data_IF_825407507174
#
_entry.id   IF_825407507174
#
_cell.length_a   1.000
_cell.length_b   1.000
_cell.length_c   1.000
_cell.angle_alpha   90.00
_cell.angle_beta   90.00
_cell.angle_gamma   90.00
#
_symmetry.space_group_name_H-M   'P 1'
#
loop_
_entity.id
_entity.type
_entity.pdbx_description
1 polymer ?
#
# COMPACT_ATOMS: atom_id res chain seq x y z
N UNK A 1 44.25 7.59 -21.40
CA UNK A 1 45.58 7.20 -21.19
C UNK A 1 46.04 8.75 -19.65
N UNK A 2 46.28 7.92 -18.97
CA UNK A 2 47.52 7.03 -18.38
C UNK A 2 47.01 5.75 -17.41
N UNK A 3 46.89 4.61 -18.02
CA UNK A 3 47.83 3.48 -17.74
C UNK A 3 48.97 3.66 -16.96
N UNK A 4 48.76 3.69 -15.63
CA UNK A 4 49.39 3.43 -14.25
C UNK A 4 48.35 2.87 -13.05
N UNK A 5 47.58 1.81 -13.63
CA UNK A 5 46.61 0.91 -12.54
C UNK A 5 46.92 -0.64 -12.82
N UNK A 6 48.06 -1.44 -13.58
CA UNK A 6 48.41 -2.06 -13.75
C UNK A 6 49.38 -2.92 -12.91
N UNK A 7 49.65 -2.28 -11.48
CA UNK A 7 50.76 -3.07 -11.11
C UNK A 7 50.37 -3.07 -10.00
N UNK A 8 49.38 -3.39 -8.91
CA UNK A 8 49.43 -3.31 -7.93
C UNK A 8 47.78 -4.90 -7.63
N UNK A 9 48.45 -6.28 -7.21
CA UNK A 9 47.83 -7.43 -6.64
C UNK A 9 47.10 -8.22 -7.43
N UNK A 10 47.54 -9.26 -8.77
CA UNK A 10 47.22 -10.36 -8.74
C UNK A 10 46.98 -11.42 -7.58
N UNK A 11 46.41 -10.77 -6.65
CA UNK A 11 45.72 -11.68 -5.61
C UNK A 11 44.80 -12.59 -6.55
N UNK A 12 45.09 -13.68 -6.73
CA UNK A 12 43.79 -14.65 -7.11
C UNK A 12 42.46 -14.82 -6.23
N UNK A 13 41.41 -13.46 -6.56
CA UNK A 13 40.27 -13.54 -5.86
C UNK A 13 39.73 -14.90 -6.29
N UNK A 14 39.02 -15.00 -5.20
CA UNK A 14 38.28 -16.02 -4.81
C UNK A 14 36.90 -16.16 -5.74
N UNK A 15 37.02 -17.62 -6.51
CA UNK A 15 35.45 -17.67 -7.21
C UNK A 15 34.18 -16.86 -6.47
N UNK A 16 34.19 -16.95 -5.00
CA UNK A 16 32.84 -16.55 -4.09
C UNK A 16 33.74 -14.95 -4.18
N UNK A 17 34.83 -14.16 -4.16
CA UNK A 17 34.74 -13.22 -4.33
C UNK A 17 34.50 -11.83 -5.11
N UNK A 18 34.54 -12.69 -6.30
CA UNK A 18 34.34 -12.24 -7.74
C UNK A 18 33.01 -12.08 -8.01
N UNK A 19 32.14 -13.44 -7.49
CA UNK A 19 30.86 -12.85 -7.14
C UNK A 19 29.93 -11.98 -6.11
N UNK A 20 30.67 -12.48 -5.35
CA UNK A 20 30.26 -11.03 -4.13
C UNK A 20 30.57 -9.54 -5.13
N UNK A 21 31.91 -9.28 -5.52
CA UNK A 21 31.94 -8.01 -6.32
C UNK A 21 30.64 -7.59 -7.51
N UNK A 22 30.55 -9.13 -8.86
CA UNK A 22 29.74 -8.56 -9.41
C UNK A 22 27.80 -8.57 -9.24
N UNK A 23 28.05 -9.34 -7.62
CA UNK A 23 26.52 -8.91 -7.22
C UNK A 23 26.15 -6.99 -6.48
N UNK A 24 27.33 -6.71 -6.13
CA UNK A 24 27.84 -5.65 -5.38
C UNK A 24 27.29 -4.52 -6.50
N UNK A 25 28.54 -4.58 -7.50
CA UNK A 25 28.14 -3.84 -8.84
C UNK A 25 26.96 -3.82 -9.49
N UNK A 26 25.76 -4.67 -9.37
CA UNK A 26 24.49 -5.08 -10.19
C UNK A 26 23.71 -4.61 -9.05
N UNK A 27 24.08 -4.49 -7.73
CA UNK A 27 23.15 -3.51 -6.77
C UNK A 27 23.90 -1.82 -6.84
N UNK A 28 24.74 -1.45 -7.22
CA UNK A 28 24.80 0.33 -7.88
C UNK A 28 24.33 0.17 -8.92
N UNK A 29 24.50 -0.03 -10.06
CA UNK A 29 23.39 -0.02 -11.06
C UNK A 29 22.48 0.01 -11.15
N UNK A 30 21.76 -0.83 -10.45
CA UNK A 30 20.00 -0.73 -10.12
C UNK A 30 19.79 0.14 -9.20
N UNK A 31 20.27 0.80 -8.13
CA UNK A 31 20.63 2.42 -7.21
C UNK A 31 20.64 3.43 -8.37
N UNK A 32 21.57 3.53 -8.96
CA UNK A 32 21.74 4.48 -9.69
C UNK A 32 20.66 4.63 -10.93
N UNK A 33 20.23 3.57 -12.06
CA UNK A 33 19.11 3.75 -13.00
C UNK A 33 17.81 3.80 -12.15
N UNK A 34 17.41 3.26 -11.13
CA UNK A 34 16.09 3.14 -10.68
C UNK A 34 16.13 4.30 -9.50
N UNK A 35 16.96 4.66 -8.79
CA UNK A 35 16.73 5.59 -7.54
C UNK A 35 17.50 7.24 -7.48
N UNK A 36 18.67 7.20 -8.87
CA UNK A 36 19.56 8.10 -9.14
C UNK A 36 20.62 8.06 -7.78
N UNK A 37 20.87 6.94 -7.28
CA UNK A 37 21.86 7.14 -5.77
C UNK A 37 23.18 6.93 -6.63
N UNK A 38 23.89 7.96 -6.78
CA UNK A 38 25.29 7.61 -7.41
C UNK A 38 26.60 7.21 -6.39
N UNK A 39 27.03 6.09 -6.45
CA UNK A 39 27.72 5.70 -5.51
C UNK A 39 29.59 5.79 -5.97
N UNK A 40 30.38 6.44 -4.98
CA UNK A 40 31.65 6.64 -5.41
C UNK A 40 32.54 5.31 -5.24
N UNK A 41 33.60 4.98 -5.49
CA UNK A 41 34.76 4.18 -5.39
C UNK A 41 35.61 4.27 -4.42
N UNK A 42 35.64 5.35 -3.64
CA UNK A 42 36.76 5.60 -2.89
C UNK A 42 35.84 6.06 -1.44
N UNK A 43 36.23 5.44 -0.05
CA UNK A 43 35.64 5.56 1.38
C UNK A 43 35.41 7.40 1.59
N UNK A 44 33.87 7.37 1.83
CA UNK A 44 33.63 8.17 2.49
C UNK A 44 32.73 7.90 4.23
N UNK A 45 32.33 8.92 4.39
CA UNK A 45 31.58 8.22 5.87
C UNK A 45 30.36 7.59 5.95
N UNK A 46 29.96 7.88 4.64
CA UNK A 46 28.10 7.41 4.44
C UNK A 46 28.40 6.56 3.44
N UNK A 47 27.66 5.49 3.78
CA UNK A 47 27.14 4.38 3.06
C UNK A 47 25.87 4.01 2.07
N UNK A 48 25.51 3.73 1.20
CA UNK A 48 24.35 3.10 0.74
C UNK A 48 24.44 1.35 1.13
N UNK A 49 22.87 1.22 2.08
CA UNK A 49 23.29 -0.18 1.82
C UNK A 49 21.75 -0.98 1.23
N UNK A 50 22.48 -1.74 -0.03
CA UNK A 50 21.13 -2.05 -0.77
C UNK A 50 20.79 -3.42 0.04
N UNK A 51 19.31 -3.62 -0.12
CA UNK A 51 18.42 -4.87 0.14
C UNK A 51 18.71 -4.35 1.88
N UNK A 52 19.25 -3.32 2.43
CA UNK A 52 19.24 -2.61 3.90
C UNK A 52 18.06 -1.95 4.01
N UNK A 53 16.86 -2.44 2.93
CA UNK A 53 15.39 -0.98 3.27
C UNK A 53 14.48 -1.91 3.95
N UNK A 54 13.23 -0.93 4.44
CA UNK A 54 11.79 -1.12 5.53
C UNK A 54 11.15 -1.66 4.28
N UNK A 55 11.33 -1.45 2.67
CA UNK A 55 10.62 -1.68 1.56
C UNK A 55 11.28 -3.43 1.54
N UNK A 56 11.91 -4.07 2.06
CA UNK A 56 12.83 -4.94 1.93
C UNK A 56 12.63 -6.27 3.22
N UNK A 57 11.59 -5.43 3.92
CA UNK A 57 11.42 -6.12 5.20
C UNK A 57 12.75 -6.23 6.40
N UNK A 58 13.94 -5.53 6.01
CA UNK A 58 14.73 -5.07 7.03
C UNK A 58 14.28 -3.74 8.48
N UNK A 59 14.09 -4.09 9.33
CA UNK A 59 13.90 -3.31 10.79
C UNK A 59 14.69 -2.35 11.17
N UNK A 60 14.54 -1.52 11.67
CA UNK A 60 16.14 -0.34 12.27
C UNK A 60 16.35 -1.13 12.98
N UNK A 61 16.47 -1.51 14.27
CA UNK A 61 17.18 -2.12 15.13
C UNK A 61 17.69 -3.23 14.93
N UNK A 62 17.19 -4.49 14.02
CA UNK A 62 18.15 -5.15 13.33
C UNK A 62 19.22 -4.82 12.31
N UNK A 63 18.95 -3.82 11.75
CA UNK A 63 20.36 -3.03 10.86
C UNK A 63 21.38 -2.70 12.17
N UNK A 64 20.56 -1.14 12.62
CA UNK A 64 21.24 -1.21 13.23
C UNK A 64 22.59 -1.94 14.37
N UNK A 65 22.18 -2.67 14.94
CA UNK A 65 22.85 -3.70 15.69
C UNK A 65 24.13 -4.41 14.74
N UNK A 66 23.67 -4.43 13.00
CA UNK A 66 24.64 -4.89 12.62
C UNK A 66 25.67 -3.95 12.14
N UNK A 67 25.17 -2.81 12.14
CA UNK A 67 26.22 -1.55 11.54
C UNK A 67 27.01 -1.00 12.57
N UNK A 68 26.99 -0.59 13.93
CA UNK A 68 27.45 -0.75 14.78
C UNK A 68 28.52 -1.41 15.90
N UNK A 69 28.45 -2.82 15.02
CA UNK A 69 29.36 -3.48 14.84
C UNK A 69 30.90 -3.25 14.46
N UNK A 70 31.10 -2.14 13.65
CA UNK A 70 31.91 -1.73 12.60
C UNK A 70 32.52 -0.34 13.28
N UNK A 71 32.08 0.24 14.31
CA UNK A 71 31.95 1.44 14.70
C UNK A 71 31.10 2.52 14.86
N UNK A 72 31.13 3.47 15.22
CA UNK A 72 29.95 4.48 16.14
C UNK A 72 29.26 5.15 15.19
N UNK A 73 28.16 4.63 14.88
CA UNK A 73 26.52 5.28 13.90
C UNK A 73 26.33 6.49 14.00
N UNK A 74 26.57 7.77 13.50
CA UNK A 74 25.89 9.30 13.63
C UNK A 74 24.30 9.08 13.54
N UNK A 75 24.43 8.65 11.94
CA UNK A 75 22.84 8.62 11.64
C UNK A 75 23.03 7.03 10.62
N UNK A 76 21.30 6.67 10.83
CA UNK A 76 20.35 5.56 9.81
C UNK A 76 19.59 5.97 9.53
N UNK A 77 19.33 6.23 8.08
CA UNK A 77 18.46 6.53 7.14
C UNK A 77 17.64 5.69 6.41
N UNK A 78 16.14 5.24 6.70
CA UNK A 78 15.76 4.40 6.04
C UNK A 78 14.14 4.63 5.26
N UNK A 79 14.60 5.45 4.16
CA UNK A 79 13.67 5.71 3.34
C UNK A 79 12.32 4.53 3.59
N UNK A 80 11.20 5.03 3.80
CA UNK A 80 9.60 4.80 3.84
C UNK A 80 9.20 3.70 2.57
N UNK A 81 9.65 2.12 2.66
CA UNK A 81 9.05 1.77 1.09
C UNK A 81 10.06 1.68 0.02
N UNK A 82 11.55 2.08 0.66
CA UNK A 82 12.72 1.47 -0.51
C UNK A 82 13.10 0.25 0.03
N UNK A 83 13.94 -0.61 -0.73
CA UNK A 83 14.41 -1.78 -0.83
C UNK A 83 16.48 -1.34 0.10
N UNK A 84 16.67 0.06 0.21
CA UNK A 84 18.24 0.55 0.83
C UNK A 84 17.39 1.13 1.85
N UNK A 85 19.01 1.56 2.83
CA UNK A 85 18.78 2.51 3.66
C UNK A 85 20.57 3.04 3.46
N UNK A 86 20.48 4.24 4.18
CA UNK A 86 21.94 4.58 4.48
C UNK A 86 22.89 4.96 5.52
N UNK A 87 23.83 4.93 5.98
CA UNK A 87 24.68 4.92 7.21
C UNK A 87 25.58 5.84 7.07
N UNK A 88 25.16 6.98 7.79
CA UNK A 88 26.61 7.70 8.13
C UNK A 88 27.46 7.09 9.30
N UNK A 89 28.76 7.09 9.49
CA UNK A 89 30.15 6.76 10.67
C UNK A 89 30.84 7.77 11.05
N UNK A 90 30.62 7.79 12.27
CA UNK A 90 31.70 9.31 12.81
C UNK A 90 33.19 9.07 12.08
N UNK A 91 33.85 8.39 11.65
CA UNK A 91 34.94 8.18 10.49
C UNK A 91 35.00 7.13 10.34
N UNK A 92 35.21 8.00 9.01
CA UNK A 92 35.84 7.07 6.92
C UNK A 92 36.40 5.78 7.47
N UNK A 93 37.31 5.46 8.51
CA UNK A 93 37.60 4.35 9.13
C UNK A 93 36.40 3.29 9.61
N UNK A 94 35.34 3.93 9.84
CA UNK A 94 35.08 2.60 10.53
C UNK A 94 33.47 2.10 9.08
N UNK A 95 33.40 3.46 8.48
CA UNK A 95 32.59 3.23 6.88
C UNK A 95 33.59 1.92 6.04
N UNK A 96 34.81 2.32 5.89
CA UNK A 96 35.41 1.40 5.52
C UNK A 96 35.71 -0.05 6.18
N UNK A 97 35.55 -0.24 7.27
CA UNK A 97 35.52 -0.85 7.65
C UNK A 97 34.58 -1.97 7.72
N UNK A 98 33.28 -1.16 7.45
CA UNK A 98 31.73 -1.91 7.34
C UNK A 98 31.03 -2.20 5.89
N UNK A 99 32.25 -1.54 5.08
CA UNK A 99 32.28 -1.90 3.89
C UNK A 99 32.91 -3.06 3.31
N UNK A 100 34.12 -3.45 3.93
CA UNK A 100 35.08 -4.39 3.60
C UNK A 100 34.51 -5.84 4.34
N UNK A 101 33.57 -5.82 5.72
CA UNK A 101 33.67 -6.69 6.50
C UNK A 101 32.02 -7.35 6.18
N UNK A 102 30.88 -6.21 6.05
CA UNK A 102 29.50 -6.49 5.83
C UNK A 102 28.62 -6.55 4.40
N UNK A 103 29.53 -6.33 3.73
CA UNK A 103 29.59 -6.75 1.94
C UNK A 103 28.94 -8.43 1.39
N UNK A 104 28.23 -8.75 1.32
CA UNK A 104 27.44 -9.97 1.30
C UNK A 104 26.79 -10.65 2.92
N UNK A 105 27.06 -10.05 4.25
CA UNK A 105 26.02 -10.62 5.17
C UNK A 105 24.79 -10.81 4.69
N UNK A 106 24.70 -12.18 5.22
CA UNK A 106 23.04 -12.47 4.94
C UNK A 106 22.72 -12.17 6.67
N UNK A 107 21.38 -11.29 6.39
CA UNK A 107 20.43 -10.80 7.69
C UNK A 107 19.19 -11.73 7.36
N UNK A 108 18.91 -12.64 8.77
CA UNK A 108 17.47 -13.44 8.86
C UNK A 108 16.14 -12.28 9.29
N UNK A 109 15.57 -12.28 8.58
CA UNK A 109 14.00 -11.33 8.85
C UNK A 109 13.44 -11.83 10.12
N UNK A 110 12.92 -11.09 11.13
CA UNK A 110 13.01 -11.87 12.20
C UNK A 110 11.40 -12.41 11.88
N UNK A 111 11.23 -13.49 12.61
CA UNK A 111 10.37 -14.28 11.90
C UNK A 111 10.12 -14.67 10.73
N UNK A 112 10.88 -15.09 9.90
CA UNK A 112 10.61 -15.64 8.41
C UNK A 112 12.08 -16.25 8.32
N UNK A 113 11.77 -17.15 7.74
CA UNK A 113 13.01 -18.06 7.08
C UNK A 113 13.70 -17.34 5.83
N UNK A 114 12.99 -16.15 5.84
CA UNK A 114 14.01 -15.02 4.42
C UNK A 114 14.91 -15.05 4.90
N UNK A 115 16.42 -14.78 3.73
CA UNK A 115 17.65 -14.08 4.06
C UNK A 115 17.46 -12.87 3.33
N UNK A 116 17.92 -11.71 3.64
CA UNK A 116 18.53 -10.94 2.64
C UNK A 116 20.19 -10.44 2.70
N UNK A 117 20.78 -10.69 1.36
CA UNK A 117 21.97 -9.85 2.20
C UNK A 117 22.09 -8.62 1.55
N UNK A 118 23.01 -7.97 2.29
CA UNK A 118 23.11 -6.38 2.48
C UNK A 118 24.48 -6.48 1.78
N UNK A 119 24.55 -4.99 0.37
CA UNK A 119 25.20 -4.59 -0.27
C UNK A 119 25.70 -3.19 0.21
N UNK A 120 26.80 -3.08 0.49
CA UNK A 120 27.41 -1.63 0.84
C UNK A 120 28.18 -0.94 -0.38
N UNK A 121 28.27 0.62 -0.67
CA UNK A 121 28.26 1.27 -1.40
C UNK A 121 28.47 2.81 -1.17
N UNK A 122 29.87 3.11 -0.99
CA UNK A 122 30.23 4.49 -0.95
C UNK A 122 29.53 5.54 -1.53
N UNK A 123 28.72 6.41 -0.65
CA UNK A 123 27.98 7.63 -1.71
C UNK A 123 28.59 9.01 -0.41
N UNK A 124 28.94 10.00 -1.66
CA UNK A 124 29.29 11.12 -1.60
C UNK A 124 28.21 11.97 -0.69
N UNK A 125 26.83 12.35 -0.84
CA UNK A 125 25.45 12.97 -0.60
C UNK A 125 24.80 11.88 -0.07
N UNK A 126 24.39 11.61 0.86
CA UNK A 126 22.75 11.07 1.35
C UNK A 126 21.73 12.37 1.33
N UNK A 127 20.45 12.29 0.52
CA UNK A 127 19.35 12.80 0.60
C UNK A 127 18.53 12.90 2.19
N UNK A 128 19.38 13.78 3.10
CA UNK A 128 18.71 13.79 4.32
C UNK A 128 17.75 15.16 3.98
N UNK A 129 16.78 15.19 3.26
CA UNK A 129 15.76 16.00 3.02
C UNK A 129 14.80 15.84 4.23
N UNK A 130 14.79 16.74 4.79
CA UNK A 130 13.50 16.64 6.15
C UNK A 130 12.15 16.97 5.60
N UNK A 131 11.60 15.75 5.38
CA UNK A 131 10.08 15.68 4.72
C UNK A 131 9.83 16.60 6.41
N UNK A 132 8.92 17.65 5.16
CA UNK A 132 8.20 18.21 6.05
C UNK A 132 6.86 17.45 6.90
N UNK A 133 6.38 17.37 8.03
CA UNK A 133 5.47 16.76 8.67
C UNK A 133 4.28 16.91 8.18
N UNK A 134 3.84 15.51 7.85
CA UNK A 134 2.35 15.64 6.80
C UNK A 134 1.68 16.35 8.25
N UNK A 135 1.01 17.02 7.59
CA UNK A 135 -0.36 18.18 8.26
C UNK A 135 -1.25 16.95 8.11
N UNK A 136 -2.08 16.70 9.15
CA UNK A 136 -2.99 16.22 9.28
C UNK A 136 -4.12 15.98 8.41
N UNK A 137 -5.09 15.79 7.76
CA UNK A 137 -6.25 15.80 6.69
C UNK A 137 -7.24 16.92 7.67
N UNK A 138 -7.75 18.17 7.33
CA UNK A 138 -8.21 19.01 8.26
C UNK A 138 -10.04 18.20 8.73
N UNK A 139 -10.04 18.39 9.95
CA UNK A 139 -11.08 18.12 10.84
C UNK A 139 -10.81 16.26 10.95
N UNK A 140 -9.66 15.93 11.02
CA UNK A 140 -8.89 14.54 11.43
C UNK A 140 -8.55 15.07 12.95
N UNK A 141 -9.07 13.97 13.52
CA UNK A 141 -7.85 13.63 15.29
C UNK A 141 -7.90 12.36 15.39
N UNK A 142 -7.07 12.10 16.23
CA UNK A 142 -6.43 10.88 16.81
C UNK A 142 -6.69 11.16 18.43
N UNK A 143 -7.25 10.22 19.67
CA UNK A 143 -7.15 10.43 20.34
C UNK A 143 -6.79 9.09 21.27
N UNK A 144 -5.27 9.24 21.69
CA UNK A 144 -4.63 7.84 21.75
C UNK A 144 -4.94 7.74 23.89
N UNK A 145 -5.49 6.42 24.55
CA UNK A 145 -5.92 5.97 25.29
C UNK A 145 -7.17 6.45 26.07
N UNK A 146 -8.06 6.47 24.82
CA UNK A 146 -9.64 6.50 24.98
C UNK A 146 -10.29 5.85 25.93
N UNK A 147 -9.41 4.37 26.06
CA UNK A 147 -10.31 3.45 26.86
C UNK A 147 -9.53 2.76 27.47
N UNK A 148 -9.58 2.56 28.52
CA UNK A 148 -8.34 1.54 29.46
C UNK A 148 -7.92 0.39 29.10
N UNK A 149 -6.91 -0.48 29.18
CA UNK A 149 -6.94 -2.16 28.64
C UNK A 149 -8.03 -2.68 29.43
N UNK A 150 -8.43 -3.02 30.19
CA UNK A 150 -9.99 -3.42 30.87
C UNK A 150 -11.19 -3.45 30.22
N UNK A 151 -11.09 -2.01 29.58
CA UNK A 151 -12.88 -1.29 28.96
C UNK A 151 -12.62 -2.28 27.48
N UNK A 152 -11.05 -2.04 26.75
CA UNK A 152 -10.70 -3.12 25.67
C UNK A 152 -11.04 -4.44 25.76
N UNK A 153 -10.31 -4.61 26.57
CA UNK A 153 -10.70 -6.10 26.95
C UNK A 153 -12.25 -6.46 27.09
N UNK A 154 -13.11 -5.54 27.88
CA UNK A 154 -14.55 -6.04 27.79
C UNK A 154 -15.29 -5.65 26.45
N UNK A 155 -14.77 -5.15 25.86
CA UNK A 155 -15.74 -4.88 24.19
C UNK A 155 -15.54 -5.55 23.64
N UNK A 156 -13.78 -5.90 23.50
CA UNK A 156 -13.50 -7.03 22.57
C UNK A 156 -14.25 -9.19 22.97
N UNK A 157 -14.65 -8.82 24.28
CA UNK A 157 -15.06 -10.36 24.54
C UNK A 157 -16.47 -9.99 24.16
N UNK A 158 -17.31 -9.12 24.62
CA UNK A 158 -18.51 -8.90 24.28
C UNK A 158 -19.23 -9.17 22.60
N UNK A 159 -18.06 -8.81 21.74
CA UNK A 159 -18.76 -9.44 20.18
C UNK A 159 -18.42 -11.22 20.14
N UNK A 160 -19.55 -11.59 19.69
CA UNK A 160 -20.03 -12.93 19.95
C UNK A 160 -19.60 -12.81 17.92
N UNK A 161 -18.90 -13.11 17.92
CA UNK A 161 -18.67 -13.80 16.25
C UNK A 161 -19.24 -15.24 15.71
N UNK A 162 -20.11 -16.12 16.53
CA UNK A 162 -20.27 -17.16 16.28
C UNK A 162 -21.96 -16.36 15.59
N UNK A 163 -22.22 -17.27 14.13
CA UNK A 163 -23.10 -17.21 13.59
C UNK A 163 -24.56 -16.69 14.25
N UNK A 164 -24.96 -15.79 14.26
CA UNK A 164 -26.53 -15.40 14.70
C UNK A 164 -27.77 -16.52 13.87
N UNK A 165 -27.99 -17.69 14.56
CA UNK A 165 -28.91 -17.89 13.37
C UNK A 165 -30.10 -17.28 13.38
N UNK A 166 -30.44 -16.19 14.25
CA UNK A 166 -31.26 -15.30 14.46
C UNK A 166 -31.23 -13.70 13.16
N UNK A 167 -30.23 -13.48 12.75
CA UNK A 167 -30.00 -12.60 11.83
C UNK A 167 -28.72 -13.18 11.08
N UNK A 168 -28.80 -14.04 9.80
CA UNK A 168 -27.89 -13.85 9.31
C UNK A 168 -27.13 -13.33 8.21
N UNK A 169 -27.89 -11.54 8.38
CA UNK A 169 -27.11 -10.83 7.59
C UNK A 169 -26.63 -9.81 8.33
N UNK A 170 -26.32 -9.51 9.74
CA UNK A 170 -25.46 -8.66 10.22
C UNK A 170 -24.25 -9.05 10.60
N UNK A 171 -23.71 -10.13 10.18
CA UNK A 171 -22.19 -10.66 10.07
C UNK A 171 -22.09 -11.24 8.75
N UNK A 172 -20.78 -10.64 8.27
CA UNK A 172 -20.59 -10.94 6.86
C UNK A 172 -18.92 -11.15 6.87
N UNK A 173 -18.40 -12.15 6.09
CA UNK A 173 -17.11 -12.33 6.42
C UNK A 173 -16.98 -11.59 4.63
N UNK A 174 -16.12 -10.68 4.27
CA UNK A 174 -15.75 -10.23 3.41
C UNK A 174 -14.14 -10.83 2.92
N UNK A 175 -13.87 -10.46 1.63
CA UNK A 175 -12.87 -10.99 1.04
C UNK A 175 -11.63 -10.81 1.69
N UNK A 176 -11.28 -9.85 2.74
CA UNK A 176 -9.97 -9.94 3.33
C UNK A 176 -10.47 -8.83 4.87
N UNK A 177 -11.78 -9.25 5.02
CA UNK A 177 -12.13 -8.74 6.58
C UNK A 177 -13.43 -9.71 7.15
N UNK A 178 -13.61 -9.20 8.64
CA UNK A 178 -14.96 -10.35 8.77
C UNK A 178 -16.02 -9.03 9.35
N UNK A 179 -16.62 -8.84 9.66
CA UNK A 179 -17.44 -7.38 9.76
C UNK A 179 -18.83 -7.53 10.57
N UNK A 180 -19.38 -7.26 11.55
CA UNK A 180 -20.57 -7.58 11.90
C UNK A 180 -21.00 -5.65 11.92
N UNK A 181 -22.23 -6.10 11.75
CA UNK A 181 -23.24 -4.58 11.97
C UNK A 181 -24.25 -4.32 13.36
N UNK A 182 -24.08 -3.13 13.65
CA UNK A 182 -25.40 -2.92 14.65
C UNK A 182 -26.31 -1.58 14.83
N UNK A 183 -27.29 -1.67 14.98
CA UNK A 183 -28.06 -0.86 14.73
C UNK A 183 -28.97 -0.63 12.97
N UNK A 184 -28.30 -0.57 12.15
CA UNK A 184 -28.20 -0.58 10.87
C UNK A 184 -27.15 -1.55 10.09
N UNK A 185 -27.84 -2.07 9.33
CA UNK A 185 -27.36 -2.71 8.10
C UNK A 185 -26.53 -2.09 7.38
N UNK A 186 -25.07 -2.36 6.81
CA UNK A 186 -24.53 -1.77 5.55
C UNK A 186 -24.87 -2.57 4.77
N UNK A 187 -25.02 -2.00 3.72
CA UNK A 187 -25.45 -2.60 1.82
C UNK A 187 -24.31 -2.58 1.36
N UNK A 188 -23.85 -3.40 1.21
CA UNK A 188 -22.51 -3.12 0.27
C UNK A 188 -22.82 -3.52 -1.62
N UNK A 189 -23.57 -3.55 -1.62
CA UNK A 189 -24.17 -3.55 -3.07
C UNK A 189 -24.33 -2.31 -3.69
N UNK A 190 -25.19 -1.93 -2.45
CA UNK A 190 -25.33 -0.16 -2.88
C UNK A 190 -24.88 0.46 -1.96
N UNK A 191 -24.13 -0.20 -1.26
CA UNK A 191 -22.72 1.39 -0.39
C UNK A 191 -23.75 2.15 0.58
N UNK A 192 -25.35 1.86 1.07
CA UNK A 192 -25.97 2.35 1.74
C UNK A 192 -26.59 1.63 2.80
N UNK A 193 -27.52 2.18 3.84
CA UNK A 193 -28.27 1.78 4.49
C UNK A 193 -30.02 2.21 4.53
N UNK A 194 -30.18 0.64 4.70
CA UNK A 194 -31.63 1.08 4.75
C UNK A 194 -32.50 1.30 6.26
N UNK A 195 -32.78 2.61 5.68
CA UNK A 195 -33.18 3.40 6.95
C UNK A 195 -34.58 2.52 7.61
N UNK A 196 -35.62 2.47 6.59
CA UNK A 196 -36.94 1.42 7.09
C UNK A 196 -36.52 0.36 7.83
N UNK A 197 -35.40 -0.51 7.94
CA UNK A 197 -35.30 -1.76 8.57
C UNK A 197 -33.88 -1.65 9.67
N UNK A 198 -34.19 -1.07 10.69
CA UNK A 198 -33.21 -1.23 12.00
C UNK A 198 -33.22 -2.38 11.85
N UNK A 199 -31.77 -3.05 12.42
CA UNK A 199 -31.49 -4.39 13.29
C UNK A 199 -31.88 -4.01 14.91
N UNK A 200 -32.72 -5.24 15.29
CA UNK A 200 -32.53 -5.32 16.36
C UNK A 200 -32.06 -5.54 17.55
N UNK A 201 -32.60 -4.90 18.67
CA UNK A 201 -31.01 -4.79 19.87
C UNK A 201 -30.57 -3.67 19.65
N UNK A 202 -30.40 -2.71 18.78
CA UNK A 202 -30.29 -1.47 18.28
C UNK A 202 -28.14 -1.58 18.45
N UNK A 203 -27.87 -0.60 19.24
CA UNK A 203 -26.24 -0.75 19.39
C UNK A 203 -26.21 -1.40 20.72
N UNK A 204 -24.71 -2.22 20.94
CA UNK A 204 -24.74 -2.53 22.36
C UNK A 204 -24.61 -2.03 23.31
N UNK A 205 -25.13 -2.33 24.41
CA UNK A 205 -25.23 -1.60 26.03
C UNK A 205 -23.22 -0.86 26.54
N UNK A 206 -22.90 -2.46 26.05
CA UNK A 206 -21.06 -2.02 25.85
C UNK A 206 -20.40 -1.16 25.73
N UNK A 207 -21.02 -0.48 24.64
CA UNK A 207 -20.61 0.97 23.38
C UNK A 207 -21.36 2.26 24.42
N UNK A 208 -22.45 1.85 25.42
CA UNK A 208 -22.93 2.86 25.54
C UNK A 208 -21.67 4.25 26.43
N UNK A 209 -21.28 3.55 27.39
CA UNK A 209 -20.23 4.11 28.85
C UNK A 209 -19.45 5.27 27.16
N UNK A 210 -18.42 4.70 26.52
CA UNK A 210 -17.51 5.39 25.43
C UNK A 210 -18.59 6.44 24.63
N UNK A 211 -19.73 5.95 24.29
CA UNK A 211 -20.52 7.10 23.50
C UNK A 211 -20.85 8.32 24.37
N UNK A 212 -21.12 7.66 25.35
CA UNK A 212 -21.31 9.16 26.98
C UNK A 212 -19.67 9.55 26.91
N UNK A 213 -18.49 8.92 27.04
CA UNK A 213 -17.57 9.63 26.92
C UNK A 213 -17.28 10.54 26.07
N UNK A 214 -17.60 10.23 24.74
CA UNK A 214 -16.79 11.17 23.58
C UNK A 214 -18.41 12.35 23.46
N UNK A 215 -19.40 12.19 23.56
CA UNK A 215 -20.60 13.37 23.81
C UNK A 215 -20.11 14.16 24.62
N UNK A 216 -19.39 13.68 26.08
CA UNK A 216 -18.97 14.31 27.06
C UNK A 216 -17.85 15.70 26.78
N UNK A 217 -16.66 15.22 25.82
CA UNK A 217 -15.40 15.49 25.69
C UNK A 217 -15.71 16.39 24.33
N UNK A 218 -16.51 16.37 23.42
CA UNK A 218 -16.83 17.13 22.76
C UNK A 218 -16.30 16.67 21.30
N UNK A 219 -16.07 15.40 21.55
CA UNK A 219 -15.56 14.36 19.98
C UNK A 219 -16.45 14.15 18.88
N UNK A 220 -17.40 13.90 19.50
CA UNK A 220 -19.28 14.06 18.81
C UNK A 220 -20.03 14.91 19.35
N UNK A 221 -20.71 15.70 18.17
CA UNK A 221 -21.49 16.29 18.90
C UNK A 221 -23.07 15.62 18.73
N UNK A 222 -23.36 14.47 18.20
CA UNK A 222 -24.73 13.53 18.00
C UNK A 222 -24.31 12.08 18.16
N UNK A 223 -25.36 11.62 19.15
CA UNK A 223 -25.41 10.06 19.82
C UNK A 223 -25.31 9.14 18.02
N UNK A 224 -24.20 8.39 17.67
CA UNK A 224 -24.34 7.68 16.67
C UNK A 224 -25.46 6.62 16.67
N UNK A 225 -25.94 5.98 16.27
CA UNK A 225 -27.12 4.60 15.59
C UNK A 225 -26.75 3.99 15.03
N UNK A 226 -25.86 3.66 14.65
CA UNK A 226 -24.98 2.73 13.45
C UNK A 226 -23.91 2.51 14.09
N UNK A 227 -23.39 1.38 14.07
CA UNK A 227 -21.86 0.50 14.82
C UNK A 227 -21.26 -0.35 13.26
N UNK A 228 -19.95 -0.39 13.07
CA UNK A 228 -19.83 -1.11 12.29
C UNK A 228 -18.65 -1.92 12.70
N UNK A 229 -18.68 -3.27 13.12
CA UNK A 229 -17.19 -3.63 13.87
C UNK A 229 -16.42 -4.75 12.46
N UNK A 230 -15.08 -4.08 12.59
CA UNK A 230 -14.54 -4.77 11.79
C UNK A 230 -13.03 -5.32 12.46
N UNK A 231 -12.88 -7.08 12.18
CA UNK A 231 -11.91 -7.74 12.42
C UNK A 231 -10.39 -7.50 11.06
N UNK A 232 -9.56 -7.41 11.33
CA UNK A 232 -8.69 -7.74 10.41
C UNK A 232 -7.50 -8.61 11.23
N UNK A 233 -6.92 -9.65 10.47
CA UNK A 233 -5.68 -10.58 10.56
C UNK A 233 -4.59 -9.86 10.26
N UNK A 234 -3.53 -10.29 10.21
CA UNK A 234 -2.03 -9.63 9.29
C UNK A 234 -1.99 -9.89 8.24
N UNK A 235 -1.93 -8.99 7.52
CA UNK A 235 -2.08 -9.25 6.03
C UNK A 235 -3.36 -8.58 5.33
N UNK A 236 -4.49 -8.41 5.91
CA UNK A 236 -5.68 -7.62 5.71
C UNK A 236 -6.06 -6.42 5.08
N UNK A 237 -6.93 -5.79 4.83
CA UNK A 237 -7.05 -4.51 5.00
C UNK A 237 -8.28 -4.31 4.54
N UNK A 238 -8.44 -2.73 3.95
CA UNK A 238 -9.51 -2.35 3.36
C UNK A 238 -9.29 -0.96 2.04
N UNK A 239 -9.87 -1.61 0.96
CA UNK A 239 -9.30 -0.42 -0.13
C UNK A 239 -9.49 0.94 0.31
N UNK A 240 -8.91 1.26 -0.10
CA UNK A 240 -9.51 3.37 -0.24
C UNK A 240 -10.71 3.53 -0.66
N UNK A 241 -11.78 4.06 0.22
CA UNK A 241 -12.98 4.68 0.32
C UNK A 241 -13.53 5.85 1.08
N UNK A 242 -14.45 6.41 0.62
CA UNK A 242 -15.24 7.56 1.13
C UNK A 242 -16.53 7.01 2.04
N UNK A 243 -16.76 7.22 3.37
CA UNK A 243 -18.19 6.78 3.65
C UNK A 243 -19.15 7.38 2.97
N UNK A 244 -20.30 6.95 2.41
CA UNK A 244 -21.67 7.76 1.44
C UNK A 244 -22.43 8.69 2.57
N UNK A 245 -22.14 9.75 1.06
CA UNK A 245 -22.56 10.57 2.48
C UNK A 245 -24.26 10.92 2.51
N UNK A 246 -24.69 10.34 1.54
CA UNK A 246 -26.20 10.62 1.72
C UNK A 246 -26.44 9.22 2.99
N UNK A 247 -25.91 8.83 3.65
CA UNK A 247 -26.15 7.40 4.78
C UNK A 247 -25.99 7.90 6.06
N UNK A 248 -24.37 8.48 6.24
CA UNK A 248 -24.23 9.18 7.36
C UNK A 248 -23.86 10.47 7.57
N UNK A 249 -23.81 11.44 8.81
CA UNK A 249 -24.11 12.63 8.90
C UNK A 249 -22.38 12.66 9.08
N UNK A 250 -21.80 13.80 9.38
CA UNK A 250 -20.75 14.47 9.07
C UNK A 250 -19.64 13.90 10.33
N UNK A 251 -19.99 13.28 11.59
CA UNK A 251 -19.02 13.19 12.63
C UNK A 251 -18.91 11.11 12.28
N UNK A 252 -17.92 11.06 12.52
CA UNK A 252 -17.78 9.60 12.36
C UNK A 252 -16.38 9.60 12.95
N UNK A 253 -16.42 8.32 13.81
CA UNK A 253 -15.45 8.16 15.16
C UNK A 253 -15.04 6.45 14.69
N UNK A 254 -14.38 6.41 14.76
CA UNK A 254 -14.06 4.74 14.51
C UNK A 254 -12.59 4.52 16.23
N UNK A 255 -13.31 3.69 17.20
CA UNK A 255 -12.34 3.16 18.17
C UNK A 255 -11.69 2.25 17.60
N UNK A 256 -9.61 2.46 17.66
CA UNK A 256 -8.81 0.76 17.11
C UNK A 256 -8.81 0.13 18.41
N UNK A 257 -8.85 -1.46 18.75
CA UNK A 257 -8.73 -2.26 19.70
C UNK A 257 -7.81 -3.29 18.88
N UNK A 258 -6.64 -4.11 20.18
CA UNK A 258 -6.48 -5.31 20.23
C UNK A 258 -4.74 -5.38 19.40
N UNK A 259 -4.88 -4.17 18.47
CA UNK A 259 -4.14 -4.25 17.44
C UNK A 259 -3.55 -2.78 17.12
N UNK A 260 -2.53 -1.80 16.93
CA UNK A 260 -2.41 -0.65 16.14
C UNK A 260 -2.30 -1.28 14.70
N UNK A 261 -2.62 0.22 14.13
CA UNK A 261 -2.50 0.07 12.21
C UNK A 261 -2.15 1.28 11.92
N UNK A 262 -1.47 1.19 10.75
CA UNK A 262 -1.68 2.85 9.86
C UNK A 262 -2.57 2.62 8.67
N UNK A 263 -3.32 3.76 8.88
CA UNK A 263 -4.58 3.78 7.97
C UNK A 263 -3.93 4.98 7.10
N UNK A 264 -4.05 4.71 5.74
CA UNK A 264 -3.38 5.86 4.60
C UNK A 264 -4.73 6.81 4.53
N UNK A 265 -5.09 7.97 4.19
CA UNK A 265 -5.48 8.84 3.82
C UNK A 265 -4.99 9.39 2.41
N UNK A 266 -5.96 9.53 1.69
CA UNK A 266 -5.33 10.60 0.01
C UNK A 266 -6.32 11.41 -0.36
N UNK A 267 -5.82 12.13 -0.26
CA UNK A 267 -6.89 13.64 -1.12
C UNK A 267 -6.83 13.36 -2.37
N UNK A 268 -7.65 13.93 -3.41
CA UNK A 268 -7.99 13.83 -4.48
C UNK A 268 -6.73 14.60 -5.71
N UNK A 269 -6.25 15.57 -4.74
CA UNK A 269 -5.25 16.24 -5.48
C UNK A 269 -3.59 15.52 -5.44
N UNK A 270 -3.97 14.81 -5.10
CA UNK A 270 -2.49 13.79 -4.96
C UNK A 270 -1.94 13.34 -3.65
N UNK A 271 -2.60 14.32 -2.32
CA UNK A 271 -2.16 14.27 -1.00
C UNK A 271 -1.69 12.99 -0.79
N UNK A 272 -0.94 11.67 0.05
CA UNK A 272 -1.16 11.40 1.02
C UNK A 272 -0.85 10.98 2.28
N UNK A 273 -1.56 10.57 3.65
CA UNK A 273 -0.96 10.91 4.95
C UNK A 273 -1.13 10.03 5.41
N UNK A 274 -0.48 9.59 5.79
CA UNK A 274 -0.17 7.74 6.77
C UNK A 274 -0.59 8.19 8.10
N UNK A 275 -1.50 7.54 9.08
CA UNK A 275 -1.74 7.86 10.11
C UNK A 275 -1.90 6.27 10.78
N UNK A 276 -0.95 6.80 11.95
CA UNK A 276 -0.82 5.25 12.92
C UNK A 276 -2.13 5.39 13.90
N UNK A 277 -2.87 4.59 14.24
CA UNK A 277 -3.57 4.32 14.85
C UNK A 277 -3.76 3.23 15.91
N UNK A 278 -2.71 3.92 16.98
CA UNK A 278 -2.70 3.14 18.04
C UNK A 278 -3.44 2.43 18.36
N UNK A 279 -3.47 1.37 19.66
CA UNK A 279 -4.81 0.38 20.55
C UNK A 279 -4.94 1.26 21.36
N UNK A 280 -6.55 1.09 22.02
CA UNK A 280 -7.28 1.95 22.55
C UNK A 280 -7.46 3.47 21.77
N UNK A 281 -7.02 3.83 20.74
CA UNK A 281 -7.06 5.16 20.02
C UNK A 281 -8.58 5.10 19.35
N UNK A 282 -9.27 6.46 19.26
CA UNK A 282 -10.28 6.78 18.90
C UNK A 282 -9.79 7.90 17.60
N UNK A 283 -9.94 7.86 16.13
CA UNK A 283 -10.10 8.56 15.54
C UNK A 283 -11.13 9.16 15.26
N UNK A 284 -10.74 10.52 14.81
CA UNK A 284 -12.17 10.94 14.55
C UNK A 284 -12.44 12.14 12.86
N UNK A 285 -13.04 12.01 12.53
CA UNK A 285 -13.29 12.36 11.43
C UNK A 285 -14.33 13.17 11.29
N UNK A 286 -14.57 14.57 10.39
CA UNK A 286 -15.64 15.39 10.93
C UNK A 286 -15.23 16.34 9.63
N UNK A 287 -15.29 17.30 8.99
CA UNK A 287 -15.21 18.13 7.42
C UNK A 287 -14.96 17.44 6.64
N UNK A 288 -13.38 18.08 6.25
CA UNK A 288 -13.30 17.39 4.93
C UNK A 288 -12.08 15.95 5.07
N UNK A 289 -12.03 15.77 6.19
CA UNK A 289 -11.39 14.25 5.98
C UNK A 289 -12.00 13.41 6.58
N UNK A 290 -13.29 13.86 6.22
CA UNK A 290 -14.89 13.03 6.38
C UNK A 290 -15.39 13.03 4.75
N UNK A 291 -15.11 14.08 4.19
CA UNK A 291 -16.01 14.30 2.90
C UNK A 291 -15.24 14.21 1.87
N UNK A 292 -14.28 14.11 1.52
CA UNK A 292 -13.49 14.52 0.58
C UNK A 292 -12.10 13.34 0.73
N UNK A 293 -11.06 13.09 1.68
CA UNK A 293 -10.34 12.12 1.69
C UNK A 293 -10.61 11.03 2.06
N UNK A 294 -10.28 10.55 0.95
CA UNK A 294 -10.16 8.61 1.44
C UNK A 294 -9.46 8.16 2.04
N UNK A 295 -10.10 7.02 3.19
CA UNK A 295 -9.12 6.44 3.92
C UNK A 295 -9.41 4.92 3.36
N UNK A 296 -7.86 4.24 4.10
CA UNK A 296 -8.12 2.84 3.69
C UNK A 296 -6.74 2.06 4.86
N UNK A 297 -7.07 0.78 4.43
CA UNK A 297 -5.69 0.18 5.77
C UNK A 297 -5.24 -0.81 3.59
N UNK A 298 -4.47 -0.17 3.29
CA UNK A 298 -3.19 -0.86 2.89
C UNK A 298 -3.01 -2.71 3.00
N UNK A 299 -3.10 -3.88 2.20
CA UNK A 299 -2.86 -5.11 2.63
C UNK A 299 -1.49 -5.55 3.10
N UNK A 300 -1.25 -5.71 4.11
CA UNK A 300 0.34 -5.65 4.41
C UNK A 300 0.21 -6.14 5.82
N UNK A 301 1.56 -7.15 5.74
CA UNK A 301 1.96 -7.57 7.78
C UNK A 301 2.88 -6.62 8.27
N UNK A 302 3.44 -5.80 7.88
CA UNK A 302 4.28 -4.67 8.98
C UNK A 302 3.99 -3.46 8.20
N UNK A 303 4.24 -2.31 9.04
CA UNK A 303 3.51 -1.05 8.91
C UNK A 303 5.22 -0.68 9.37
N UNK A 304 5.42 0.79 8.48
CA UNK A 304 6.27 1.89 8.98
C UNK A 304 6.06 2.71 9.93
N UNK A 305 6.61 3.12 11.45
CA UNK A 305 6.14 3.93 11.68
C UNK A 305 7.34 4.16 12.72
N UNK A 306 7.56 5.58 13.32
CA UNK A 306 8.64 6.10 14.02
C UNK A 306 9.30 5.20 15.37
N UNK A 307 10.43 5.62 15.30
CA UNK A 307 11.07 4.48 16.36
C UNK A 307 11.34 5.48 17.81
N UNK A 308 10.62 5.63 18.64
CA UNK A 308 10.69 6.11 19.65
C UNK A 308 9.51 6.21 20.09
N UNK A 309 9.64 5.38 21.71
CA UNK A 309 8.72 5.40 22.71
C UNK A 309 8.18 7.13 23.38
N UNK A 310 6.75 6.97 22.69
CA UNK A 310 6.35 8.25 23.90
C UNK A 310 6.04 9.44 22.91
N UNK A 311 6.58 9.75 21.57
CA UNK A 311 6.20 11.18 20.89
C UNK A 311 4.77 10.94 20.43
N UNK A 312 4.30 12.02 20.51
CA UNK A 312 2.36 12.27 20.38
C UNK A 312 2.58 11.89 19.18
N UNK A 313 0.96 10.68 18.61
CA UNK A 313 1.02 10.33 17.37
C UNK A 313 -0.11 10.85 16.81
N UNK A 314 -0.01 11.75 15.90
CA UNK A 314 -0.95 12.48 15.17
C UNK A 314 -0.74 11.89 13.60
N UNK A 315 0.60 12.16 13.18
CA UNK A 315 0.76 12.06 11.82
C UNK A 315 1.90 11.34 12.40
N UNK A 316 2.62 9.84 10.98
CA UNK A 316 3.46 9.57 10.78
C UNK A 316 4.80 10.75 10.60
N UNK A 317 5.19 11.41 11.60
CA UNK A 317 6.38 12.46 11.23
C UNK A 317 7.10 12.16 10.71
N UNK A 318 8.10 12.61 9.53
CA UNK A 318 8.98 12.31 8.49
C UNK A 318 10.18 12.48 8.66
N UNK A 319 10.77 12.21 10.30
CA UNK A 319 11.98 12.36 10.30
C UNK A 319 12.14 10.90 9.92
N UNK A 320 12.37 10.56 8.97
CA UNK A 320 13.55 9.53 7.97
C UNK A 320 13.99 8.91 8.89
N UNK A 321 14.97 9.32 9.33
CA UNK A 321 16.25 9.31 10.51
C UNK A 321 15.31 8.14 11.93
N UNK A 322 14.36 8.66 12.40
CA UNK A 322 13.50 7.09 13.07
C UNK A 322 12.70 6.65 12.78
N UNK A 323 12.64 5.92 11.65
CA UNK A 323 11.66 4.91 10.77
C UNK A 323 12.00 3.43 10.94
N UNK A 324 10.57 2.56 11.88
CA UNK A 324 11.25 1.37 11.87
C UNK A 324 10.11 0.56 10.92
N UNK A 325 10.07 -1.14 11.12
CA UNK A 325 8.99 -2.16 10.39
C UNK A 325 8.24 -2.53 12.67
N UNK A 326 7.10 -2.09 12.27
CA UNK A 326 5.90 -3.04 13.10
C UNK A 326 5.42 -3.71 12.27
N UNK A 327 5.53 -5.19 13.21
CA UNK A 327 4.58 -6.49 13.01
C UNK A 327 3.35 -6.04 13.03
N UNK A 328 2.30 -6.15 12.16
CA UNK A 328 0.69 -5.74 12.47
C UNK A 328 0.37 -6.90 13.77
N UNK A 329 -0.65 -7.31 14.24
CA UNK A 329 -1.38 -8.13 15.13
C UNK A 329 -3.27 -8.45 14.86
N UNK A 330 -3.77 -8.82 15.39
CA UNK A 330 -4.95 -9.35 15.10
C UNK A 330 -5.82 -7.48 15.62
N UNK A 331 -6.45 -6.59 14.90
CA UNK A 331 -6.64 -5.85 15.19
C UNK A 331 -8.40 -5.92 14.48
N UNK A 332 -9.16 -5.25 15.76
CA UNK A 332 -10.68 -5.13 15.63
C UNK A 332 -10.93 -3.43 15.87
N UNK A 333 -11.62 -2.92 15.32
CA UNK A 333 -12.09 -1.57 15.14
C UNK A 333 -13.63 -1.19 14.92
N UNK A 334 -14.32 -0.68 16.02
CA UNK A 334 -15.48 -0.15 16.20
C UNK A 334 -15.90 1.49 15.50
N UNK A 335 -16.39 1.11 14.34
CA UNK A 335 -16.85 2.51 13.92
C UNK A 335 -18.28 2.80 14.24
N UNK A 336 -18.00 4.08 14.75
CA UNK A 336 -19.80 4.01 14.86
C UNK A 336 -20.05 5.78 14.15
N UNK A 337 -21.33 5.54 13.51
CA UNK A 337 -21.99 6.21 12.84
C UNK A 337 -23.57 6.87 13.23
N UNK A 338 -23.86 8.00 12.67
CA UNK A 338 -25.57 8.68 12.84
C UNK A 338 -25.83 8.78 11.31
N UNK A 339 -26.79 7.91 11.01
CA UNK A 339 -27.69 8.01 9.86
C UNK A 339 -27.88 9.00 9.71
N UNK A 340 -28.12 9.14 8.54
CA UNK A 340 -28.38 11.06 7.71
C UNK A 340 -29.70 10.65 7.08
N UNK A 341 -30.94 11.37 7.51
CA UNK A 341 -32.07 11.60 7.03
C UNK A 341 -32.40 12.48 5.62
N UNK A 342 -31.63 13.58 5.81
CA UNK A 342 -31.59 14.42 4.77
C UNK A 342 -30.73 14.27 3.30
N UNK A 343 -30.74 14.84 2.75
CA UNK A 343 -30.02 14.63 1.52
C UNK A 343 -28.94 15.92 1.68
N UNK A 344 -27.91 14.88 1.19
CA UNK A 344 -26.22 15.67 2.13
C UNK A 344 -26.21 16.75 1.03
N UNK A 345 -25.34 17.99 1.68
CA UNK A 345 -25.76 19.29 1.18
C UNK A 345 -24.29 19.96 1.34
N UNK A 346 -22.78 18.95 2.33
CA UNK A 346 -21.70 19.30 2.28
C UNK A 346 -21.11 20.11 0.96
N UNK A 347 -19.86 20.79 1.84
CA UNK A 347 -19.10 21.70 0.52
C UNK A 347 -18.17 20.89 -0.47
N UNK A 348 -18.33 19.70 -1.15
CA UNK A 348 -17.25 18.81 -1.56
C UNK A 348 -18.67 17.73 -2.56
N UNK A 349 -19.19 19.16 -3.54
CA UNK A 349 -19.69 18.12 -4.27
C UNK A 349 -19.28 17.14 -5.42
N UNK A 350 -17.97 17.22 -5.72
CA UNK A 350 -17.17 16.33 -6.46
C UNK A 350 -17.32 15.03 -6.15
N UNK A 351 -18.16 14.42 -4.75
CA UNK A 351 -17.74 12.85 -4.16
C UNK A 351 -18.79 12.50 -3.70
N UNK A 352 -19.98 13.77 -3.36
CA UNK A 352 -20.93 13.82 -3.08
C UNK A 352 -22.26 13.24 -3.57
N UNK A 353 -22.38 11.43 -3.12
CA UNK A 353 -23.89 11.22 -4.10
C UNK A 353 -25.28 11.75 -3.69
N UNK A 354 -25.33 13.01 -2.62
CA UNK A 354 -26.34 13.08 -2.74
C UNK A 354 -26.51 14.35 -4.10
N UNK A 355 -25.46 14.94 -4.41
CA UNK A 355 -25.69 16.41 -4.62
C UNK A 355 -24.92 15.43 -6.35
N UNK A 356 -24.38 14.66 -6.67
CA UNK A 356 -23.92 13.67 -7.74
C UNK A 356 -25.08 12.99 -8.16
N UNK A 357 -26.44 13.26 -7.80
CA UNK A 357 -27.42 12.50 -8.32
C UNK A 357 -27.25 13.40 -9.80
N UNK A 358 -26.67 12.67 -10.59
CA UNK A 358 -26.38 12.67 -12.14
C UNK A 358 -27.87 11.83 -12.47
N UNK A 359 -28.59 12.67 -12.94
CA UNK A 359 -29.65 12.37 -14.02
C UNK A 359 -29.33 11.13 -14.26
N UNK A 360 -30.53 9.81 -13.34
CA UNK A 360 -30.20 8.66 -14.43
C UNK A 360 -29.81 8.41 -15.22
N UNK A 361 -28.82 8.05 -16.32
CA UNK A 361 -28.62 8.30 -17.63
C UNK A 361 -29.78 8.12 -18.18
N UNK A 362 -30.20 9.67 -18.57
CA UNK A 362 -31.37 9.33 -19.80
C UNK A 362 -30.67 8.26 -20.82
N UNK A 363 -30.88 7.08 -20.72
CA UNK A 363 -30.25 6.21 -21.92
C UNK A 363 -31.04 6.97 -22.91
N UNK A 364 -29.74 7.71 -23.89
CA UNK A 364 -30.14 8.52 -25.07
C UNK A 364 -28.94 6.94 -25.76
N UNK A 365 -30.02 6.25 -26.36
CA UNK A 365 -29.35 5.34 -27.50
C UNK A 365 -28.24 5.77 -28.48
N UNK A 366 -27.49 6.26 -28.33
CA UNK A 366 -26.41 6.81 -29.05
C UNK A 366 -25.28 6.46 -28.71
N UNK A 367 -24.65 6.01 -29.70
CA UNK A 367 -23.24 5.18 -29.86
C UNK A 367 -21.83 6.52 -29.42
N UNK A 368 -22.28 7.67 -29.62
CA UNK A 368 -21.38 8.99 -28.85
C UNK A 368 -21.23 8.82 -27.49
N UNK A 369 -22.47 8.48 -26.90
CA UNK A 369 -22.61 8.43 -25.34
C UNK A 369 -21.87 7.33 -24.73
N UNK A 370 -21.64 6.17 -25.45
CA UNK A 370 -21.47 4.83 -25.32
C UNK A 370 -19.56 5.08 -25.51
N UNK A 371 -19.12 5.58 -26.31
CA UNK A 371 -17.91 5.75 -26.90
C UNK A 371 -17.39 6.56 -25.21
N UNK A 372 -18.52 7.60 -25.31
CA UNK A 372 -17.51 8.89 -24.22
C UNK A 372 -17.19 7.88 -22.89
N UNK A 373 -18.56 7.34 -22.38
CA UNK A 373 -18.20 6.26 -21.21
C UNK A 373 -17.15 5.44 -21.57
N UNK A 374 -17.05 4.86 -22.27
CA UNK A 374 -15.93 3.81 -22.22
C UNK A 374 -14.65 4.66 -22.25
N UNK A 375 -13.98 5.91 -22.99
CA UNK A 375 -13.33 6.57 -22.65
C UNK A 375 -13.02 6.74 -21.60
N UNK A 376 -14.12 7.38 -20.42
CA UNK A 376 -13.82 7.68 -19.09
C UNK A 376 -13.52 6.69 -17.91
N UNK A 377 -14.31 5.49 -18.77
CA UNK A 377 -14.12 4.47 -17.48
C UNK A 377 -14.01 3.20 -18.13
N UNK A 378 -12.85 3.28 -18.76
CA UNK A 378 -12.48 2.16 -19.09
C UNK A 378 -10.63 2.71 -19.83
N UNK A 379 -10.77 3.67 -20.74
CA UNK A 379 -9.54 3.68 -21.41
C UNK A 379 -8.63 4.82 -20.41
N UNK A 380 -9.38 5.00 -19.69
CA UNK A 380 -8.60 6.71 -18.84
C UNK A 380 -7.86 5.65 -17.20
N UNK A 381 -8.97 5.02 -16.82
CA UNK A 381 -8.75 3.83 -15.80
C UNK A 381 -7.64 3.51 -16.17
N UNK A 382 -7.46 2.04 -17.40
CA UNK A 382 -6.04 1.63 -18.05
C UNK A 382 -5.03 2.36 -18.34
N UNK A 383 -4.93 3.48 -18.50
CA UNK A 383 -3.63 4.61 -18.57
C UNK A 383 -3.09 4.85 -17.34
N UNK A 384 -3.90 5.22 -16.29
CA UNK A 384 -3.75 5.78 -14.84
C UNK A 384 -2.80 4.12 -14.44
N UNK A 385 -3.26 3.56 -14.57
CA UNK A 385 -3.15 1.82 -14.04
C UNK A 385 -1.41 1.25 -14.79
N UNK A 386 -1.42 1.34 -16.28
CA UNK A 386 -0.76 1.08 -16.87
C UNK A 386 0.74 0.62 -16.51
N UNK A 387 1.27 2.12 -15.86
CA UNK A 387 2.71 1.77 -15.38
C UNK A 387 2.68 1.37 -14.20
N UNK A 388 2.11 1.33 -13.80
CA UNK A 388 2.00 0.35 -12.07
C UNK A 388 2.09 -1.50 -12.85
N UNK A 389 0.94 -1.73 -13.41
CA UNK A 389 0.97 -2.78 -14.61
C UNK A 389 1.79 -3.18 -14.76
N UNK A 390 3.12 -2.47 -15.15
CA UNK A 390 4.35 -3.36 -16.26
C UNK A 390 5.25 -3.29 -14.97
N UNK A 391 5.47 -2.62 -13.67
CA UNK A 391 6.15 -2.55 -13.27
C UNK A 391 6.35 -3.70 -12.21
N UNK A 392 5.10 -4.38 -12.20
CA UNK A 392 5.03 -5.36 -11.08
C UNK A 392 5.18 -6.63 -11.60
N UNK A 393 4.81 -7.16 -12.57
CA UNK A 393 4.82 -8.49 -12.88
C UNK A 393 5.63 -8.87 -14.28
N UNK A 394 7.13 -8.68 -13.71
CA UNK A 394 8.14 -9.55 -14.72
C UNK A 394 8.22 -11.11 -14.86
N UNK A 395 7.18 -12.10 -14.35
CA UNK A 395 7.46 -13.39 -14.55
C UNK A 395 6.52 -13.26 -15.59
N UNK A 396 6.84 -14.34 -16.69
CA UNK A 396 5.24 -14.85 -17.24
C UNK A 396 5.02 -15.79 -17.20
N UNK A 397 2.95 -16.00 -17.38
CA UNK A 397 2.10 -16.84 -16.74
C UNK A 397 2.58 -18.00 -17.47
N UNK A 398 2.59 -19.24 -16.53
CA UNK A 398 3.13 -20.87 -17.26
C UNK A 398 1.80 -21.25 -18.31
N UNK A 399 0.92 -20.55 -18.55
CA UNK A 399 -0.40 -20.99 -19.48
C UNK A 399 -0.21 -20.27 -20.76
N UNK A 400 0.52 -19.26 -20.70
CA UNK A 400 1.01 -18.45 -21.85
C UNK A 400 2.07 -18.91 -22.34
N UNK A 401 3.05 -19.41 -21.83
CA UNK A 401 4.58 -19.64 -22.10
C UNK A 401 4.25 -21.76 -22.83
N UNK A 402 2.91 -22.11 -21.84
CA UNK A 402 2.10 -23.16 -22.91
C UNK A 402 2.17 -23.17 -24.54
N UNK A 403 1.09 -21.77 -24.33
CA UNK A 403 0.52 -21.84 -25.66
C UNK A 403 1.48 -21.76 -26.37
N UNK A 404 2.64 -20.35 -25.96
CA UNK A 404 3.46 -20.53 -26.66
C UNK A 404 4.39 -21.28 -27.55
N UNK A 405 4.82 -22.27 -26.55
CA UNK A 405 5.08 -23.52 -26.85
C UNK A 405 4.55 -24.70 -27.71
N UNK A 406 3.26 -24.61 -27.61
CA UNK A 406 2.19 -25.50 -28.70
C UNK A 406 2.58 -24.75 -30.22
N UNK A 407 2.63 -23.76 -30.57
CA UNK A 407 2.61 -23.14 -31.79
C UNK A 407 3.90 -23.80 -32.59
N UNK A 408 3.95 -23.94 -33.94
CA UNK A 408 4.77 -24.18 -34.86
C UNK A 408 5.63 -23.58 -35.21
N UNK A 409 6.42 -24.12 -35.55
CA UNK A 409 7.86 -22.92 -35.94
C UNK A 409 7.34 -22.31 -36.72
N UNK A 410 7.99 -20.59 -36.91
CA UNK A 410 8.09 -19.62 -38.15
C UNK A 410 6.48 -19.48 -37.71
N UNK A 411 5.68 -19.76 -36.79
CA UNK A 411 4.35 -19.03 -36.62
C UNK A 411 4.41 -17.18 -36.45
N UNK A 412 3.81 -16.76 -36.55
CA UNK A 412 3.65 -15.06 -36.08
C UNK A 412 2.59 -14.98 -35.26
N UNK A 413 3.30 -14.12 -34.22
CA UNK A 413 2.72 -13.99 -32.87
C UNK A 413 2.51 -12.68 -33.02
N UNK A 414 0.82 -11.66 -32.82
CA UNK A 414 0.82 -10.84 -32.37
C UNK A 414 0.81 -10.49 -30.93
N UNK A 415 1.77 -10.04 -29.93
CA UNK A 415 1.68 -9.73 -28.32
C UNK A 415 1.21 -8.44 -27.92
N UNK A 416 -0.73 -8.33 -27.86
CA UNK A 416 -1.10 -6.69 -27.87
C UNK A 416 -1.31 -6.99 -26.43
N UNK A 417 -0.76 -5.90 -26.14
CA UNK A 417 -1.00 -5.26 -24.69
C UNK A 417 0.49 -6.16 -24.29
N UNK A 418 1.34 -5.45 -24.78
CA UNK A 418 2.21 -6.82 -23.99
C UNK A 418 3.26 -6.00 -22.98
N UNK A 419 3.18 -5.17 -22.73
CA UNK A 419 3.31 -4.24 -21.33
C UNK A 419 5.42 -4.30 -21.30
N UNK A 420 5.54 -4.83 -20.52
CA UNK A 420 7.23 -5.01 -20.53
C UNK A 420 7.68 -5.76 -21.15
N UNK A 421 7.14 -6.48 -22.20
CA UNK A 421 7.30 -7.51 -23.21
C UNK A 421 8.03 -8.79 -22.40
N UNK A 422 7.36 -9.35 -21.40
CA UNK A 422 8.12 -10.71 -20.76
C UNK A 422 8.26 -11.60 -21.28
N UNK A 423 7.05 -11.47 -22.82
CA UNK A 423 7.02 -12.73 -23.14
C UNK A 423 7.78 -12.79 -24.85
N UNK A 424 8.75 -11.58 -24.98
CA UNK A 424 9.18 -11.54 -26.02
C UNK A 424 10.72 -12.05 -25.81
N UNK A 425 11.37 -13.27 -26.73
CA UNK A 425 12.71 -13.99 -26.82
C UNK A 425 12.43 -15.28 -25.78
N UNK A 426 10.96 -15.55 -25.95
CA UNK A 426 11.09 -17.01 -24.89
C UNK A 426 11.42 -17.83 -26.28
N UNK A 427 10.57 -17.81 -27.55
CA UNK A 427 11.57 -18.86 -28.61
C UNK A 427 11.81 -18.07 -29.82
N UNK A 428 12.65 -18.34 -30.02
CA UNK A 428 13.49 -17.52 -30.99
C UNK A 428 13.08 -17.69 -32.61
N UNK A 429 12.35 -18.80 -32.74
CA UNK A 429 12.00 -19.55 -33.73
C UNK A 429 10.57 -19.26 -34.20
N UNK A 430 10.02 -18.37 -33.09
CA UNK A 430 8.50 -17.61 -33.77
C UNK A 430 8.43 -16.32 -34.16
N UNK A 431 8.02 -15.46 -34.85
CA UNK A 431 7.96 -14.08 -35.42
C UNK A 431 7.03 -13.44 -34.34
N UNK A 432 7.55 -12.91 -33.27
CA UNK A 432 6.70 -11.71 -32.46
C UNK A 432 6.96 -10.40 -32.36
N UNK A 433 5.78 -10.18 -32.56
CA UNK A 433 5.36 -8.42 -33.00
C UNK A 433 4.72 -7.89 -31.28
N UNK A 434 5.62 -6.93 -30.46
CA UNK A 434 4.84 -6.70 -29.79
C UNK A 434 4.12 -5.32 -30.13
N UNK A 435 2.95 -5.14 -29.90
CA UNK A 435 1.94 -4.33 -30.06
C UNK A 435 1.64 -3.62 -28.82
N UNK A 436 2.39 -2.24 -28.34
CA UNK A 436 1.63 -1.27 -27.14
C UNK A 436 0.57 -0.88 -27.76
N UNK A 437 -0.61 -0.86 -28.05
CA UNK A 437 -2.17 -0.31 -28.02
C UNK A 437 -2.09 0.27 -27.06
N UNK A 438 -2.80 1.25 -26.40
CA UNK A 438 -2.96 2.10 -25.14
C UNK A 438 -4.04 2.69 -25.56
N UNK A 439 -4.43 2.56 -27.67
CA UNK A 439 -6.02 2.95 -27.83
C UNK A 439 -6.33 1.62 -28.16
N UNK A 440 -7.36 1.31 -27.38
CA UNK A 440 -8.27 0.38 -27.84
C UNK A 440 -9.43 0.36 -28.77
N UNK A 441 -8.98 0.73 -30.59
CA UNK A 441 -9.48 1.24 -31.67
C UNK A 441 -10.57 -0.31 -31.71
N UNK A 442 -11.62 -0.54 -31.29
CA UNK A 442 -12.04 -1.71 -31.27
C UNK A 442 -12.66 -1.89 -33.04
N UNK A 443 -12.25 -1.41 -34.45
CA UNK A 443 -12.36 -1.26 -35.52
C UNK A 443 -11.40 -2.40 -35.93
N UNK A 444 -10.18 -2.99 -35.71
CA UNK A 444 -9.44 -4.18 -35.81
C UNK A 444 -9.99 -5.49 -35.88
N UNK A 445 -10.83 -5.79 -35.16
CA UNK A 445 -11.38 -7.07 -34.43
C UNK A 445 -12.81 -7.90 -35.45
N UNK A 446 -13.39 -6.59 -36.48
CA UNK A 446 -14.18 -6.39 -37.20
C UNK A 446 -13.81 -6.86 -39.03
N UNK A 447 -12.63 -6.27 -39.17
CA UNK A 447 -11.79 -6.63 -40.31
C UNK A 447 -11.60 -7.76 -41.22
N UNK A 448 -10.28 -8.43 -40.03
CA UNK A 448 -9.79 -9.41 -40.45
C UNK A 448 -10.18 -11.41 -40.52
N UNK A 449 -11.38 -11.18 -39.74
CA UNK A 449 -11.98 -12.74 -39.94
C UNK A 449 -12.23 -13.11 -41.63
N UNK A 450 -11.72 -11.72 -42.59
CA UNK A 450 -12.32 -12.19 -43.64
C UNK A 450 -10.77 -12.28 -44.67
N UNK A 451 -9.58 -12.46 -43.90
CA UNK A 451 -8.82 -12.78 -44.95
C UNK A 451 -7.93 -14.02 -44.27
N UNK A 452 -7.95 -15.56 -45.13
CA UNK A 452 -7.35 -16.08 -44.27
C UNK A 452 -6.04 -16.61 -43.82
N UNK A 453 -5.71 -15.19 -43.42
CA UNK A 453 -3.70 -15.21 -42.91
C UNK A 453 -3.90 -16.13 -41.85
N UNK A 454 -3.05 -17.12 -41.39
CA UNK A 454 -2.76 -17.61 -40.38
C UNK A 454 -2.27 -17.09 -38.90
N UNK A 455 -2.70 -16.22 -38.75
CA UNK A 455 -2.23 -14.91 -37.52
C UNK A 455 -2.38 -16.00 -36.04
N UNK A 456 -1.90 -15.99 -35.33
CA UNK A 456 -2.56 -16.28 -33.71
C UNK A 456 -2.34 -15.50 -33.06
N UNK A 457 -3.39 -14.95 -32.25
CA UNK A 457 -3.58 -13.60 -31.69
C UNK A 457 -3.43 -14.14 -30.08
N UNK A 458 -3.03 -13.47 -28.97
CA UNK A 458 -2.86 -13.78 -27.81
C UNK A 458 -3.90 -12.08 -27.03
N UNK A 459 -4.74 -12.49 -27.08
CA UNK A 459 -5.36 -11.31 -26.26
C UNK A 459 -5.65 -11.83 -24.80
N UNK A 460 -4.81 -10.59 -23.89
CA UNK A 460 -4.70 -10.90 -22.55
C UNK A 460 -5.99 -10.25 -21.99
N UNK A 461 -7.31 -10.24 -22.56
CA UNK A 461 -8.13 -9.31 -21.25
C UNK A 461 -9.75 -10.10 -21.05
N UNK A 462 -9.01 -11.80 -21.63
CA UNK A 462 -10.70 -12.62 -21.27
C UNK A 462 -10.00 -13.77 -20.42
N UNK A 463 -8.57 -13.96 -20.13
CA UNK A 463 -8.41 -15.43 -19.50
C UNK A 463 -8.20 -15.03 -17.81
N UNK A 464 -9.47 -15.01 -17.49
CA UNK A 464 -9.98 -15.78 -16.02
C UNK A 464 -10.23 -17.35 -15.56
#
# INVERSE_FOLDING_TARGET
MELNDITLQNKKISKAEKKLRQKQMKARYTLLKHEGIECVSYPTKSLVIANGGLGNGVGRCQLHSVVEECGQVESLLMPPNKPYSFVQYGRTTDSKQAYDSLNGKELILDNSSQKVVLYFNYVEKVPWEEMSPSVLPPGLRVIEELVSPEEEKMLLENINWTEDEVIPHAQKCLKHRRVKHFGYEFRYDNNNVDRDRPLPGGLPDSCTTILAKCLKMGYINQKPDQLTVNQYEPGQGIPPHIDTHSAFEDEIISLSLGAEIVMDFKHPDGRTVAVLLPQRSLLVMSGESRYLWTHGITPRKFDVVQASEGENVGSITADIRKLTLNKRGKRISFTFRKIKRTPCCCSFPSVCDSQHKERAPSFHNSNKDASVLEQKYVHEVYEDIARHFSNTRHSPWPQVVEFLKGLPRGAVVADVGCGNGKYLGLRKDLYMFPWTCIQYSSHLCQREISSGAGISFVFLSHLK
#
